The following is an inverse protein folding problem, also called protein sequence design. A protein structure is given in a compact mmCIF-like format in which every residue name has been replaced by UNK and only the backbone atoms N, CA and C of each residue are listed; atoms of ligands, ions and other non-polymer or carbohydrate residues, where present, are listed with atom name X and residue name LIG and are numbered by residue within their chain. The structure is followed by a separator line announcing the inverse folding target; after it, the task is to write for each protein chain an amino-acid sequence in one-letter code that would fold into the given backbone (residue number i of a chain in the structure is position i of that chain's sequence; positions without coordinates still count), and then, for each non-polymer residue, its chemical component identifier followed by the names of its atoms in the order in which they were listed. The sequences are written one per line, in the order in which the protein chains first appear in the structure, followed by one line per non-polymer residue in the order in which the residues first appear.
data_IF_227502736279
#
_entry.id   IF_227502736279
#
_cell.length_a   1.000
_cell.length_b   1.000
_cell.length_c   1.000
_cell.angle_alpha   90.00
_cell.angle_beta   90.00
_cell.angle_gamma   90.00
#
_symmetry.space_group_name_H-M   'P 1'
#
loop_
_entity.id
_entity.type
_entity.pdbx_description
1 polymer ?
#
# COMPACT_ATOMS: atom_id res chain seq x y z
N UNK A 1 -19.83 8.22 19.46
CA UNK A 1 -19.16 7.19 18.13
C UNK A 1 -19.23 8.53 17.01
N UNK A 2 -20.17 9.20 16.45
CA UNK A 2 -20.77 9.55 15.69
C UNK A 2 -19.80 11.10 15.15
N UNK A 3 -19.86 11.86 16.58
CA UNK A 3 -19.37 13.11 16.68
C UNK A 3 -17.32 12.96 16.48
N UNK A 4 -17.14 12.08 16.71
CA UNK A 4 -15.81 11.39 16.86
C UNK A 4 -15.22 10.80 15.33
N UNK A 5 -16.41 10.32 15.10
CA UNK A 5 -15.67 9.84 13.45
C UNK A 5 -15.49 11.17 12.82
N UNK A 6 -17.22 11.62 12.66
CA UNK A 6 -17.03 13.13 11.50
C UNK A 6 -15.91 13.89 12.38
N UNK A 7 -15.27 13.67 13.36
CA UNK A 7 -14.61 15.03 13.69
C UNK A 7 -12.82 14.55 12.80
N UNK A 8 -12.72 13.14 13.15
CA UNK A 8 -11.56 12.63 12.33
C UNK A 8 -11.78 12.78 10.78
N UNK A 9 -13.29 12.41 10.22
CA UNK A 9 -13.27 12.56 9.23
C UNK A 9 -12.92 14.21 8.48
N UNK A 10 -13.61 14.94 8.85
CA UNK A 10 -13.26 16.42 8.60
C UNK A 10 -12.07 16.54 8.57
N UNK A 11 -11.08 16.08 9.84
CA UNK A 11 -9.34 16.72 9.65
C UNK A 11 -8.64 15.96 8.49
N UNK A 12 -8.93 14.58 8.39
CA UNK A 12 -8.71 13.89 7.31
C UNK A 12 -8.76 14.64 5.99
N UNK A 13 -10.16 15.42 5.79
CA UNK A 13 -10.46 15.85 4.42
C UNK A 13 -9.57 17.11 4.34
N UNK A 14 -9.23 17.69 5.64
CA UNK A 14 -8.90 19.14 5.34
C UNK A 14 -7.50 18.87 4.75
N UNK A 15 -6.65 17.36 5.78
CA UNK A 15 -5.07 16.98 5.45
C UNK A 15 -5.14 16.99 3.60
N UNK A 16 -5.89 16.24 3.54
CA UNK A 16 -5.74 15.12 1.96
C UNK A 16 -6.39 16.70 0.83
N UNK A 17 -6.69 17.42 0.73
CA UNK A 17 -7.89 18.68 0.51
C UNK A 17 -6.69 19.46 0.26
N UNK A 18 -5.76 20.31 1.58
CA UNK A 18 -4.92 21.06 1.53
C UNK A 18 -3.82 20.74 1.14
N UNK A 19 -3.46 19.59 1.40
CA UNK A 19 -1.60 19.45 1.66
C UNK A 19 -1.25 18.19 1.46
N UNK A 20 -1.59 17.24 1.39
CA UNK A 20 -1.20 16.17 1.33
C UNK A 20 -1.58 15.83 -0.28
N UNK A 21 -2.39 15.95 -1.21
CA UNK A 21 -3.08 16.05 -2.31
C UNK A 21 -1.55 16.22 -3.31
N UNK A 22 -1.08 17.79 -2.72
CA UNK A 22 0.07 18.75 -3.77
C UNK A 22 1.35 18.00 -3.02
N UNK A 23 1.67 18.37 -1.64
CA UNK A 23 2.69 17.29 -1.21
C UNK A 23 2.99 16.46 -1.88
N UNK A 24 2.54 15.17 -2.31
CA UNK A 24 2.58 13.74 -2.99
C UNK A 24 2.97 13.65 -4.45
N UNK A 25 2.15 14.60 -4.84
CA UNK A 25 2.05 14.88 -6.44
C UNK A 25 3.52 15.57 -6.59
N UNK A 26 3.39 16.74 -6.08
CA UNK A 26 4.00 17.62 -6.21
C UNK A 26 5.70 17.19 -6.12
N UNK A 27 5.99 16.20 -4.78
CA UNK A 27 7.20 15.33 -4.74
C UNK A 27 7.67 14.52 -5.72
N UNK A 28 6.51 14.13 -5.96
CA UNK A 28 6.72 12.86 -7.24
C UNK A 28 7.09 13.56 -8.34
N UNK A 29 7.05 14.53 -9.03
CA UNK A 29 6.88 15.59 -10.41
C UNK A 29 8.03 16.23 -9.76
N UNK A 30 8.89 16.39 -8.91
CA UNK A 30 9.75 17.20 -8.56
C UNK A 30 10.83 15.74 -8.75
N UNK A 31 10.94 14.60 -7.95
CA UNK A 31 12.03 13.54 -8.42
C UNK A 31 11.60 12.92 -9.98
N UNK A 32 10.84 12.93 -10.61
CA UNK A 32 10.41 12.71 -11.95
C UNK A 32 11.55 14.20 -12.94
N UNK A 33 11.42 14.85 -12.44
CA UNK A 33 12.09 16.38 -12.88
C UNK A 33 13.25 15.87 -12.66
N UNK A 34 13.68 15.99 -11.59
CA UNK A 34 15.65 16.05 -11.02
C UNK A 34 16.08 14.84 -11.23
N UNK A 35 15.69 13.71 -10.88
CA UNK A 35 16.25 12.59 -11.98
C UNK A 35 15.93 12.14 -12.79
N UNK A 36 15.28 12.74 -13.63
CA UNK A 36 15.03 12.91 -15.02
C UNK A 36 14.67 11.65 -15.87
N UNK A 37 13.08 11.21 -15.27
CA UNK A 37 12.27 10.07 -15.57
C UNK A 37 12.81 8.82 -14.92
N UNK A 38 13.82 8.81 -13.54
CA UNK A 38 14.40 7.69 -13.28
C UNK A 38 12.98 6.23 -13.89
N UNK A 39 11.96 6.82 -13.33
CA UNK A 39 11.27 5.13 -13.28
C UNK A 39 10.62 4.71 -14.60
N UNK A 40 11.18 5.39 -15.39
CA UNK A 40 10.93 5.40 -17.07
C UNK A 40 12.46 4.44 -17.50
N UNK A 41 13.84 5.08 -17.01
CA UNK A 41 15.28 4.91 -17.22
C UNK A 41 15.68 3.85 -16.65
N UNK A 42 15.05 3.66 -15.22
CA UNK A 42 15.60 2.13 -14.35
C UNK A 42 14.66 1.39 -14.37
N UNK A 43 13.66 1.30 -15.34
CA UNK A 43 12.44 0.35 -15.31
C UNK A 43 13.21 -0.82 -15.66
N UNK A 44 13.28 -1.31 -16.79
CA UNK A 44 14.04 -2.11 -17.46
C UNK A 44 15.39 -2.96 -16.42
N UNK A 45 16.13 -1.94 -15.82
CA UNK A 45 16.98 -2.88 -14.53
C UNK A 45 15.99 -3.39 -13.44
N UNK A 46 15.69 -3.19 -13.19
CA UNK A 46 14.49 -2.92 -12.17
C UNK A 46 14.19 -4.36 -12.32
N UNK A 47 13.69 -5.15 -13.92
CA UNK A 47 12.86 -6.00 -14.45
C UNK A 47 13.95 -7.14 -14.44
N UNK A 48 15.00 -7.07 -14.76
CA UNK A 48 16.11 -7.30 -15.12
C UNK A 48 17.08 -7.92 -13.69
N UNK A 49 16.88 -7.16 -12.29
CA UNK A 49 17.48 -7.92 -11.24
C UNK A 49 16.39 -8.59 -10.33
N UNK A 50 14.68 -8.48 -10.86
CA UNK A 50 14.04 -9.61 -10.14
C UNK A 50 13.91 -10.28 -10.36
N UNK A 51 13.58 -10.54 -12.23
CA UNK A 51 13.37 -12.00 -13.21
C UNK A 51 14.29 -12.38 -13.63
N UNK A 52 15.53 -11.49 -14.03
CA UNK A 52 16.42 -11.80 -14.69
C UNK A 52 17.31 -13.09 -14.03
N UNK A 53 17.51 -13.11 -12.06
CA UNK A 53 18.38 -14.18 -11.76
C UNK A 53 17.32 -14.79 -10.74
N UNK A 54 15.95 -14.77 -11.23
CA UNK A 54 14.75 -15.56 -10.69
C UNK A 54 15.41 -17.08 -10.33
N UNK A 55 15.36 -17.09 -8.96
CA UNK A 55 15.23 -18.40 -8.21
C UNK A 55 14.42 -18.80 -6.89
N UNK A 56 13.33 -19.56 -7.43
CA UNK A 56 12.33 -19.84 -6.17
C UNK A 56 13.46 -20.11 -4.97
N UNK A 57 14.56 -20.51 -5.10
CA UNK A 57 15.10 -21.02 -3.76
C UNK A 57 16.34 -19.67 -3.24
N UNK A 58 15.78 -18.40 -3.17
CA UNK A 58 16.47 -17.62 -2.49
C UNK A 58 17.26 -17.67 -1.51
N UNK A 59 18.58 -16.93 -1.14
CA UNK A 59 19.38 -16.65 -0.46
C UNK A 59 18.18 -16.60 1.28
N UNK A 60 18.68 -17.41 2.58
CA UNK A 60 17.64 -17.43 3.48
C UNK A 60 17.74 -15.83 3.74
N UNK A 61 17.10 -14.74 4.30
CA UNK A 61 16.90 -13.60 5.37
C UNK A 61 17.49 -13.95 6.54
N UNK A 62 18.97 -13.67 6.94
CA UNK A 62 19.50 -13.65 8.20
C UNK A 62 19.95 -11.50 8.87
N UNK A 63 20.48 -12.07 9.69
CA UNK A 63 20.55 -11.09 10.83
C UNK A 63 21.68 -9.52 10.14
N UNK A 64 22.06 -10.37 8.63
CA UNK A 64 22.67 -9.01 7.55
C UNK A 64 21.74 -9.18 6.64
N UNK A 65 20.60 -9.38 6.73
CA UNK A 65 19.65 -8.73 5.77
C UNK A 65 18.86 -9.28 4.64
N UNK A 66 18.55 -9.64 3.63
CA UNK A 66 17.41 -10.38 2.74
C UNK A 66 17.83 -9.63 1.80
N UNK A 67 17.66 -11.35 0.50
CA UNK A 67 17.41 -10.85 -1.01
C UNK A 67 16.63 -9.93 -1.26
N UNK A 68 17.63 -9.08 -2.45
CA UNK A 68 16.17 -7.90 -3.08
C UNK A 68 15.00 -8.61 -3.46
N UNK A 69 14.98 -9.61 -4.15
CA UNK A 69 13.51 -10.39 -4.14
C UNK A 69 12.80 -10.28 -2.92
N UNK A 70 13.13 -10.68 -1.89
CA UNK A 70 12.71 -10.86 -0.73
C UNK A 70 12.58 -9.59 0.11
N UNK A 71 13.36 -8.63 0.01
CA UNK A 71 12.67 -7.20 0.27
C UNK A 71 11.61 -7.04 -0.59
N UNK A 72 11.77 -6.89 -1.62
CA UNK A 72 10.41 -6.29 -2.66
C UNK A 72 9.11 -6.92 -2.37
N UNK A 73 9.42 -8.22 -2.36
CA UNK A 73 8.14 -9.45 -1.86
C UNK A 73 7.60 -8.84 -0.32
N UNK A 74 8.20 -8.43 0.19
CA UNK A 74 7.70 -7.98 1.99
C UNK A 74 7.24 -6.50 1.57
N UNK A 75 7.76 -5.71 0.43
CA UNK A 75 7.03 -3.97 0.22
C UNK A 75 5.83 -4.69 -0.20
N UNK A 76 5.81 -5.28 -1.28
CA UNK A 76 4.66 -6.19 -2.40
C UNK A 76 3.54 -6.51 -1.27
N UNK A 77 3.93 -7.38 0.13
CA UNK A 77 2.91 -7.99 0.55
C UNK A 77 2.16 -6.95 1.46
N UNK A 78 3.22 -5.60 1.49
CA UNK A 78 2.51 -4.45 2.35
C UNK A 78 1.63 -3.54 1.24
N UNK A 79 2.31 -3.21 -0.01
CA UNK A 79 1.22 -2.37 -1.07
C UNK A 79 -0.15 -3.61 -1.55
N UNK A 80 0.31 -4.47 -1.81
CA UNK A 80 -0.91 -5.56 -2.49
C UNK A 80 -1.83 -5.65 -1.18
N UNK A 81 -2.84 -4.85 -0.57
CA UNK A 81 -3.54 -5.50 0.32
C UNK A 81 -4.87 -5.23 0.22
N UNK A 82 -6.22 -4.62 0.71
CA UNK A 82 -7.48 -4.37 0.80
C UNK A 82 -7.23 -3.09 -0.21
N UNK A 83 -6.48 -2.23 -0.35
CA UNK A 83 -6.43 -1.20 -1.32
C UNK A 83 -6.58 -1.66 -2.59
N UNK A 84 -6.00 -2.84 -3.31
CA UNK A 84 -6.44 -2.50 -4.70
C UNK A 84 -7.75 -3.52 -4.77
N UNK A 85 -8.73 -3.90 -3.79
CA UNK A 85 -10.20 -4.64 -3.81
C UNK A 85 -10.75 -3.34 -3.18
N UNK A 86 -11.03 -3.68 -2.05
CA UNK A 86 -11.58 -3.02 -1.55
C UNK A 86 -11.62 -0.88 -1.82
N UNK A 87 -10.51 -0.23 -1.54
CA UNK A 87 -9.96 0.85 -1.68
C UNK A 87 -10.27 1.28 -3.38
N UNK A 88 -10.20 0.28 -4.19
CA UNK A 88 -10.11 0.60 -5.62
C UNK A 88 -11.62 0.50 -5.81
N UNK A 89 -12.49 0.00 -5.02
CA UNK A 89 -14.17 0.14 -5.53
C UNK A 89 -14.51 1.76 -4.86
N UNK A 90 -14.12 1.91 -3.33
CA UNK A 90 -14.74 2.78 -2.93
C UNK A 90 -14.06 4.05 -3.48
N UNK A 91 -12.97 4.25 -3.97
CA UNK A 91 -12.54 5.11 -4.65
C UNK A 91 -13.06 5.38 -6.15
N UNK A 92 -13.49 4.36 -7.00
CA UNK A 92 -14.47 4.34 -8.22
C UNK A 92 -16.00 4.30 -7.98
N UNK A 93 -16.43 4.55 -6.43
CA UNK A 93 -17.82 4.77 -5.90
C UNK A 93 -17.76 6.23 -5.16
N UNK A 94 -16.59 7.01 -4.83
CA UNK A 94 -17.01 8.05 -4.50
C UNK A 94 -16.18 9.23 -5.41
N UNK A 95 -15.46 8.96 -6.36
CA UNK A 95 -14.56 9.74 -7.29
C UNK A 95 -15.17 9.28 -8.63
N UNK A 96 -16.10 8.30 -8.86
CA UNK A 96 -15.87 8.33 -10.13
C UNK A 96 -15.08 7.02 -11.32
N UNK A 97 -15.49 6.63 -12.28
CA UNK A 97 -14.54 5.49 -13.15
C UNK A 97 -13.28 6.72 -13.40
N UNK A 98 -13.37 8.04 -13.22
CA UNK A 98 -12.18 8.86 -13.68
C UNK A 98 -11.02 8.92 -12.60
N UNK A 99 -11.66 8.26 -11.63
CA UNK A 99 -10.56 8.57 -10.40
C UNK A 99 -9.27 7.60 -10.53
N UNK A 100 -9.57 6.14 -11.64
CA UNK A 100 -8.57 5.04 -11.96
C UNK A 100 -7.74 6.08 -13.03
N UNK A 101 -7.75 7.09 -13.37
CA UNK A 101 -6.81 7.76 -14.42
C UNK A 101 -6.08 8.70 -13.53
N UNK A 102 -6.68 9.04 -12.06
CA UNK A 102 -5.85 9.73 -11.36
C UNK A 102 -4.85 9.31 -10.18
N UNK A 103 -5.46 7.44 -10.25
CA UNK A 103 -4.48 6.48 -9.46
C UNK A 103 -3.54 6.38 -10.18
N UNK A 104 -3.64 6.15 -11.86
CA UNK A 104 -2.22 6.30 -12.60
C UNK A 104 -1.34 7.24 -12.87
N UNK A 105 -1.55 8.42 -12.60
CA UNK A 105 -0.89 9.76 -12.65
C UNK A 105 -0.09 9.76 -11.13
N UNK A 106 -0.85 9.29 -10.18
CA UNK A 106 -0.23 9.76 -8.86
C UNK A 106 0.96 8.33 -8.96
N UNK A 107 1.03 6.93 -9.18
CA UNK A 107 1.35 6.33 -9.56
C UNK A 107 2.71 6.26 -9.90
N UNK A 108 2.11 6.90 -10.97
CA UNK A 108 3.50 7.24 -12.28
C UNK A 108 4.40 8.27 -11.68
N UNK A 109 4.14 9.22 -10.79
CA UNK A 109 5.02 9.97 -10.49
C UNK A 109 5.50 9.27 -8.85
N UNK A 110 5.14 8.56 -8.13
CA UNK A 110 5.26 8.22 -6.81
C UNK A 110 5.99 7.17 -7.06
N UNK A 111 6.55 6.23 -8.41
CA UNK A 111 7.39 5.46 -8.71
C UNK A 111 9.07 6.14 -8.81
N UNK A 112 8.72 7.22 -8.87
CA UNK A 112 10.04 8.12 -8.80
C UNK A 112 10.63 8.64 -7.59
N UNK A 113 9.05 8.89 -6.52
CA UNK A 113 9.13 8.80 -4.89
C UNK A 113 10.21 7.65 -4.48
N UNK A 114 9.81 6.23 -4.76
CA UNK A 114 9.42 5.20 -3.97
C UNK A 114 11.04 5.31 -4.68
N UNK A 115 11.44 5.31 -5.61
CA UNK A 115 13.25 5.48 -5.68
C UNK A 115 13.81 5.94 -4.76
N UNK A 116 13.24 7.52 -4.58
CA UNK A 116 14.08 8.04 -3.96
C UNK A 116 13.92 7.44 -2.05
N UNK A 117 13.34 7.30 -2.08
CA UNK A 117 13.03 6.64 -0.51
C UNK A 117 13.94 5.38 -0.25
N UNK A 118 13.56 4.25 -1.62
CA UNK A 118 14.96 2.97 -1.20
C UNK A 118 16.30 3.27 -1.55
N UNK A 119 16.31 4.47 -2.34
CA UNK A 119 18.14 4.74 -2.00
C UNK A 119 18.12 5.35 -0.86
N UNK A 120 17.42 5.94 -0.16
CA UNK A 120 17.81 7.14 0.74
C UNK A 120 18.01 5.42 2.02
N UNK A 121 16.69 4.87 1.90
CA UNK A 121 16.88 3.40 2.89
C UNK A 121 18.47 3.01 3.32
N UNK A 122 18.87 2.72 1.95
CA UNK A 122 20.13 1.66 2.01
C UNK A 122 20.66 2.58 1.90
N UNK A 123 21.33 3.72 1.90
CA UNK A 123 21.98 4.78 2.01
C UNK A 123 22.35 5.24 3.62
N UNK A 124 21.35 4.89 4.01
CA UNK A 124 21.05 5.49 5.42
C UNK A 124 21.11 4.45 6.60
N UNK A 125 20.91 2.91 5.81
CA UNK A 125 21.09 1.37 6.85
C UNK A 125 22.41 1.83 7.91
N UNK A 126 22.09 1.20 8.46
CA UNK A 126 23.28 0.71 9.88
C UNK A 126 22.96 -0.54 10.82
N UNK A 127 23.34 -0.84 11.60
CA UNK A 127 23.68 -1.95 12.29
C UNK A 127 23.70 -1.24 13.23
N UNK A 128 22.34 -2.69 14.25
CA UNK A 128 21.99 -2.53 15.77
C UNK A 128 21.79 -3.94 16.18
N UNK A 129 22.80 -3.84 17.48
CA UNK A 129 22.78 -4.86 18.22
C UNK A 129 22.94 -5.99 17.09
N UNK A 130 24.18 -5.90 16.15
CA UNK A 130 24.32 -7.03 14.99
C UNK A 130 23.41 -7.28 14.24
N UNK A 131 22.07 -6.51 13.90
CA UNK A 131 20.61 -7.01 12.78
C UNK A 131 21.21 -4.94 12.11
N UNK A 132 21.22 -5.53 10.66
CA UNK A 132 21.23 -4.26 9.82
C UNK A 132 19.41 -4.05 10.21
N UNK A 133 19.02 -3.06 9.69
CA UNK A 133 18.04 -1.87 10.09
C UNK A 133 17.99 -0.50 9.30
N UNK A 134 17.24 -0.04 9.16
CA UNK A 134 17.23 1.23 8.21
C UNK A 134 15.95 1.60 8.15
N UNK A 135 15.45 2.65 7.20
CA UNK A 135 14.26 3.27 7.38
C UNK A 135 13.97 4.68 7.27
N UNK A 136 13.01 5.41 7.15
CA UNK A 136 12.77 6.76 7.10
C UNK A 136 13.48 7.44 8.70
N UNK A 137 13.12 6.97 9.93
CA UNK A 137 13.65 7.90 10.71
C UNK A 137 15.35 7.28 10.69
N UNK A 138 15.80 7.10 10.15
CA UNK A 138 17.28 7.09 9.82
C UNK A 138 17.47 8.41 9.10
N UNK A 139 17.50 8.75 7.71
CA UNK A 139 17.67 9.71 6.70
C UNK A 139 16.62 11.04 7.59
N UNK A 140 15.91 10.62 8.29
CA UNK A 140 15.24 11.84 8.59
C UNK A 140 16.03 12.93 9.34
N UNK A 141 16.49 12.06 10.32
CA UNK A 141 17.80 12.46 11.27
C UNK A 141 18.89 12.85 10.10
N UNK A 142 19.38 12.23 9.25
CA UNK A 142 20.45 12.98 8.23
C UNK A 142 19.54 14.20 7.68
N UNK A 143 18.82 14.52 7.46
CA UNK A 143 18.33 15.38 6.71
C UNK A 143 18.41 16.08 7.05
N UNK A 144 18.11 16.51 8.65
CA UNK A 144 17.71 17.55 9.98
C UNK A 144 18.63 17.31 11.30
N UNK A 145 19.50 18.60 11.17
CA UNK A 145 20.83 17.92 11.87
C UNK A 145 19.91 18.41 13.52
N UNK A 146 20.72 17.81 14.62
CA UNK A 146 20.38 18.40 15.92
C UNK A 146 19.23 17.96 16.69
N UNK A 147 18.30 19.10 17.53
CA UNK A 147 17.29 18.40 17.98
C UNK A 147 15.75 18.18 17.16
N UNK A 148 15.74 19.08 16.12
CA UNK A 148 14.41 19.14 15.20
C UNK A 148 14.86 17.79 14.63
N UNK A 149 15.87 17.59 13.98
CA UNK A 149 15.65 15.78 13.63
C UNK A 149 15.16 15.05 14.00
N UNK A 150 15.58 15.01 15.61
CA UNK A 150 15.53 14.09 16.28
C UNK A 150 13.95 13.88 16.82
N UNK A 151 13.90 15.04 16.85
CA UNK A 151 11.84 14.99 17.30
C UNK A 151 10.82 14.55 15.95
N UNK A 152 11.45 15.05 14.79
CA UNK A 152 10.63 14.90 13.88
C UNK A 152 10.87 13.24 13.37
N UNK A 153 11.94 12.57 13.23
CA UNK A 153 12.05 11.22 13.29
C UNK A 153 11.09 10.25 14.55
N UNK A 154 11.06 11.12 15.46
CA UNK A 154 10.50 10.37 16.86
C UNK A 154 8.94 10.55 16.04
N UNK A 155 8.72 11.56 15.89
CA UNK A 155 7.20 11.46 15.15
C UNK A 155 6.97 10.66 14.48
N UNK A 156 7.50 10.66 13.01
CA UNK A 156 7.27 9.64 11.72
C UNK A 156 7.40 8.29 12.73
N UNK A 157 8.36 7.94 13.77
CA UNK A 157 8.16 6.72 13.92
C UNK A 157 6.66 6.48 14.55
N UNK A 158 6.40 7.25 15.91
CA UNK A 158 5.17 7.08 16.83
C UNK A 158 3.73 7.02 15.32
N UNK A 159 3.47 8.11 14.37
CA UNK A 159 2.86 8.34 13.70
C UNK A 159 3.08 6.53 12.56
N UNK A 160 4.28 5.95 12.45
CA UNK A 160 3.83 4.63 11.37
C UNK A 160 3.47 3.51 12.24
N UNK A 161 3.71 3.38 13.61
CA UNK A 161 3.15 2.58 14.18
C UNK A 161 1.67 2.56 14.51
N UNK A 162 1.43 3.92 14.49
CA UNK A 162 -0.16 4.02 14.78
C UNK A 162 -0.83 3.88 13.50
N UNK A 163 -0.16 4.36 12.63
CA UNK A 163 -0.56 4.47 11.10
C UNK A 163 -1.00 2.79 10.65
N UNK A 164 0.05 2.09 10.40
CA UNK A 164 0.27 0.82 9.87
C UNK A 164 0.22 -0.16 11.10
N UNK A 165 0.88 -0.20 12.17
CA UNK A 165 0.97 -1.21 12.78
C UNK A 165 -0.45 -1.27 13.87
N UNK A 166 -0.99 -0.39 13.82
CA UNK A 166 -2.57 -0.64 14.80
C UNK A 166 -3.40 0.14 13.91
N UNK A 167 -3.71 0.85 13.45
CA UNK A 167 -5.27 1.33 12.69
C UNK A 167 -4.97 0.61 10.95
N UNK A 168 -3.89 0.71 10.59
CA UNK A 168 -4.24 -0.07 8.81
C UNK A 168 -4.17 -1.64 9.22
N UNK A 169 -3.89 -2.38 10.11
CA UNK A 169 -4.20 -3.72 10.50
C UNK A 169 -5.73 -3.77 10.58
N UNK A 170 -6.31 -2.72 11.43
CA UNK A 170 -7.08 -2.83 11.63
C UNK A 170 -8.24 -3.18 10.43
N UNK A 171 -7.85 -2.03 9.75
CA UNK A 171 -8.49 -1.90 7.60
C UNK A 171 -8.50 -3.55 7.54
N UNK A 172 -7.28 -4.19 7.72
CA UNK A 172 -6.96 -5.12 6.67
C UNK A 172 -7.96 -6.31 7.43
N UNK A 173 -7.76 -6.51 8.89
CA UNK A 173 -8.97 -7.42 9.18
C UNK A 173 -10.22 -7.18 9.32
N UNK A 174 -10.78 -6.41 9.25
CA UNK A 174 -12.22 -6.14 8.93
C UNK A 174 -12.46 -5.75 7.75
N UNK A 175 -11.70 -5.43 6.32
CA UNK A 175 -12.36 -6.20 5.11
C UNK A 175 -12.16 -7.48 4.56
N UNK A 176 -11.18 -8.52 5.61
CA UNK A 176 -11.29 -9.91 5.60
C UNK A 176 -12.89 -10.34 6.71
N UNK A 177 -13.19 -9.92 7.28
CA UNK A 177 -13.97 -9.94 7.75
C UNK A 177 -15.14 -10.21 6.98
N UNK A 178 -15.46 -8.76 6.20
CA UNK A 178 -16.56 -8.58 5.65
C UNK A 178 -16.48 -9.48 4.45
N UNK A 179 -15.44 -9.74 3.57
CA UNK A 179 -15.30 -10.83 2.54
C UNK A 179 -15.76 -12.40 2.84
N UNK A 180 -15.57 -12.49 4.17
CA UNK A 180 -15.96 -13.79 4.59
C UNK A 180 -17.36 -13.77 4.87
N UNK A 181 -17.79 -12.69 5.63
CA UNK A 181 -19.08 -12.67 5.85
C UNK A 181 -19.98 -12.63 5.03
N UNK A 182 -19.82 -11.99 3.61
CA UNK A 182 -20.59 -11.74 2.44
C UNK A 182 -20.57 -13.21 1.75
N UNK A 183 -19.29 -14.13 1.96
CA UNK A 183 -19.42 -15.35 0.93
C UNK A 183 -19.88 -16.12 1.97
N UNK A 184 -19.68 -17.19 3.46
CA UNK A 184 -20.18 -17.21 3.83
C UNK A 184 -20.94 -17.63 5.13
N UNK A 185 -21.33 -16.53 5.73
CA UNK A 185 -21.92 -16.39 6.55
C UNK A 185 -21.02 -16.05 7.80
N UNK A 186 -19.85 -16.14 7.53
CA UNK A 186 -19.33 -16.17 9.35
C UNK A 186 -19.14 -14.73 9.94
N UNK A 187 -19.07 -15.09 11.20
CA UNK A 187 -19.09 -13.77 12.24
C UNK A 187 -17.78 -13.13 11.72
N UNK A 188 -17.65 -11.83 11.75
CA UNK A 188 -16.62 -11.21 11.81
C UNK A 188 -15.43 -11.01 13.26
N UNK A 189 -16.24 -11.55 13.79
CA UNK A 189 -15.01 -12.10 15.56
C UNK A 189 -14.63 -13.34 15.05
N UNK A 190 -15.34 -14.10 14.93
CA UNK A 190 -14.53 -15.72 14.41
C UNK A 190 -13.40 -15.88 13.57
N UNK A 191 -14.07 -14.59 12.23
CA UNK A 191 -12.41 -14.41 10.88
C UNK A 191 -11.62 -13.53 12.12
N UNK A 192 -11.81 -12.64 12.87
CA UNK A 192 -10.73 -11.74 13.67
C UNK A 192 -9.70 -13.17 14.29
N UNK A 193 -10.57 -13.75 14.77
CA UNK A 193 -9.59 -14.70 15.78
C UNK A 193 -8.96 -15.55 14.95
N UNK A 194 -9.57 -16.12 13.72
CA UNK A 194 -8.91 -17.07 12.71
C UNK A 194 -7.43 -16.50 12.38
N UNK A 195 -7.61 -14.95 11.89
CA UNK A 195 -6.81 -14.35 11.38
C UNK A 195 -5.66 -13.49 12.26
N UNK A 196 -5.94 -13.45 13.49
CA UNK A 196 -5.28 -12.90 14.80
C UNK A 196 -4.51 -13.97 15.34
N UNK A 197 -5.04 -15.20 15.27
CA UNK A 197 -4.45 -16.33 15.98
C UNK A 197 -3.27 -17.24 14.81
N UNK A 198 -3.24 -16.55 13.57
CA UNK A 198 -2.48 -16.88 12.40
C UNK A 198 -1.37 -15.63 12.08
N UNK A 199 -1.40 -14.93 12.47
CA UNK A 199 -0.67 -13.18 12.74
C UNK A 199 0.18 -13.76 13.42
N UNK A 200 -0.19 -13.86 15.14
CA UNK A 200 0.88 -14.34 16.20
C UNK A 200 1.38 -15.55 15.66
N UNK A 201 1.23 -16.61 15.21
CA UNK A 201 2.73 -17.09 15.18
C UNK A 201 2.92 -17.45 14.40
N UNK A 202 3.02 -16.12 12.87
CA UNK A 202 3.80 -15.53 12.22
C UNK A 202 4.84 -14.78 12.74
N UNK A 203 4.40 -13.46 13.78
CA UNK A 203 4.71 -12.38 14.78
C UNK A 203 5.95 -13.55 15.36
N UNK A 204 6.16 -14.23 16.10
CA UNK A 204 6.91 -14.86 16.82
C UNK A 204 7.96 -15.56 16.18
N UNK A 205 7.90 -15.40 14.97
CA UNK A 205 9.35 -15.95 13.85
C UNK A 205 10.14 -14.37 13.82
N UNK A 206 9.84 -13.75 13.87
CA UNK A 206 10.35 -12.13 13.03
C UNK A 206 10.26 -12.45 12.00
N UNK A 207 11.30 -11.48 11.37
CA UNK A 207 12.01 -10.89 10.25
C UNK A 207 11.98 -11.76 9.40
N UNK A 208 12.88 -13.08 10.16
CA UNK A 208 13.30 -13.96 9.07
C UNK A 208 12.05 -15.07 8.72
N UNK A 209 10.84 -15.34 9.24
CA UNK A 209 9.95 -15.88 9.22
C UNK A 209 9.27 -14.82 8.20
N UNK A 210 9.03 -13.53 8.81
CA UNK A 210 8.14 -12.59 7.71
C UNK A 210 8.70 -12.47 6.07
N UNK A 211 10.19 -12.75 5.86
CA UNK A 211 10.58 -12.92 4.71
C UNK A 211 10.14 -13.94 4.02
N UNK A 212 10.27 -15.34 4.46
CA UNK A 212 10.21 -16.47 4.42
C UNK A 212 8.74 -16.87 3.82
N UNK A 213 7.39 -16.00 4.56
CA UNK A 213 5.92 -16.17 4.12
C UNK A 213 5.88 -15.08 2.80
N UNK A 214 5.90 -14.26 2.81
CA UNK A 214 5.83 -13.30 1.98
C UNK A 214 6.29 -13.40 0.59
N UNK A 215 7.84 -13.77 0.31
CA UNK A 215 8.21 -14.33 -0.75
C UNK A 215 7.73 -15.33 -1.54
N UNK A 216 6.66 -16.19 -0.77
CA UNK A 216 5.81 -17.71 -0.86
C UNK A 216 4.56 -16.82 -1.47
N UNK A 217 3.92 -16.24 -0.97
CA UNK A 217 2.31 -15.86 -0.48
C UNK A 217 2.49 -15.12 -1.99
N UNK A 218 3.14 -13.90 -1.77
CA UNK A 218 3.22 -12.34 -2.81
C UNK A 218 2.82 -13.10 -4.41
N UNK A 219 3.85 -13.95 -4.99
CA UNK A 219 3.64 -14.32 -6.61
C UNK A 219 2.42 -15.29 -6.55
N UNK A 220 2.04 -16.17 -5.51
CA UNK A 220 0.85 -16.97 -5.86
C UNK A 220 -0.41 -16.17 -5.66
N UNK A 221 -0.42 -15.29 -4.86
CA UNK A 221 -2.09 -14.26 -4.46
C UNK A 221 -2.29 -13.45 -6.00
N UNK A 222 -0.48 -12.76 -6.15
CA UNK A 222 -0.64 -11.86 -7.47
C UNK A 222 -1.38 -12.54 -8.65
N UNK A 223 -0.81 -14.01 -8.61
CA UNK A 223 -1.01 -14.55 -10.35
C UNK A 223 -2.81 -14.92 -9.81
N UNK A 224 -2.79 -15.55 -9.15
CA UNK A 224 -4.27 -16.15 -9.16
C UNK A 224 -5.09 -15.09 -8.42
N UNK A 225 -5.12 -13.41 -8.42
CA UNK A 225 -5.74 -12.68 -8.88
C UNK A 225 -5.84 -12.22 -10.02
N UNK A 226 -4.74 -11.88 -10.44
CA UNK A 226 -4.15 -11.62 -11.96
C UNK A 226 -5.64 -12.24 -12.93
N UNK A 227 -5.14 -14.06 -12.69
CA UNK A 227 -5.59 -14.52 -13.83
C UNK A 227 -7.35 -14.38 -13.97
N UNK A 228 -7.69 -14.43 -12.18
CA UNK A 228 -9.17 -14.18 -12.25
C UNK A 228 -9.55 -13.01 -12.99
N UNK A 229 -9.14 -11.63 -12.78
CA UNK A 229 -9.29 -10.70 -13.10
C UNK A 229 -9.06 -10.53 -14.66
N UNK A 230 -8.48 -11.10 -15.69
CA UNK A 230 -8.22 -11.15 -16.47
C UNK A 230 -8.90 -11.94 -17.49
N UNK A 231 -9.46 -13.08 -17.13
CA UNK A 231 -10.51 -14.08 -17.51
C UNK A 231 -11.75 -13.38 -17.56
N UNK A 232 -12.23 -13.18 -15.99
CA UNK A 232 -13.83 -11.63 -16.48
C UNK A 232 -13.36 -10.62 -17.54
N UNK A 233 -12.45 -9.92 -17.46
CA UNK A 233 -12.18 -9.19 -19.06
C UNK A 233 -12.13 -9.91 -20.20
N UNK A 234 -11.50 -10.87 -20.43
CA UNK A 234 -11.97 -11.59 -21.84
C UNK A 234 -12.79 -12.30 -21.76
N UNK A 235 -13.91 -12.50 -20.88
CA UNK A 235 -15.13 -12.51 -21.20
C UNK A 235 -15.85 -11.38 -21.61
N UNK A 236 -15.67 -10.50 -20.63
CA UNK A 236 -16.02 -8.97 -20.77
C UNK A 236 -15.74 -7.94 -21.97
N UNK A 237 -14.65 -8.68 -23.07
CA UNK A 237 -13.85 -7.52 -24.04
C UNK A 237 -14.58 -6.87 -24.47
N UNK A 238 -16.17 -6.58 -24.66
CA UNK A 238 -16.62 -5.42 -25.66
C UNK A 238 -16.75 -4.30 -25.04
N UNK A 239 -17.10 -4.44 -23.67
CA UNK A 239 -16.97 -3.17 -22.92
C UNK A 239 -15.50 -2.98 -22.63
N UNK A 240 -14.59 -3.12 -22.61
CA UNK A 240 -13.45 -2.53 -22.42
C UNK A 240 -13.20 -1.14 -23.07
N UNK A 241 -13.45 -0.54 -24.15
CA UNK A 241 -13.25 0.32 -25.28
C UNK A 241 -14.35 1.86 -24.88
N UNK A 242 -15.18 1.00 -24.16
CA UNK A 242 -16.51 1.98 -23.07
C UNK A 242 -15.56 2.06 -21.98
N UNK A 243 -15.23 1.02 -21.23
CA UNK A 243 -14.75 1.14 -19.72
C UNK A 243 -13.03 1.97 -19.66
N UNK A 244 -12.55 1.74 -21.12
CA UNK A 244 -11.54 3.31 -21.23
C UNK A 244 -11.57 4.59 -21.40
N UNK A 245 -12.68 4.42 -22.04
CA UNK A 245 -13.47 6.39 -22.41
C UNK A 245 -13.91 6.87 -21.35
N UNK A 246 -14.61 5.94 -20.30
CA UNK A 246 -15.55 6.32 -19.13
C UNK A 246 -13.91 6.73 -17.90
N UNK A 247 -12.69 6.41 -17.93
CA UNK A 247 -11.73 6.30 -17.11
C UNK A 247 -11.35 7.61 -18.03
N UNK A 248 -11.31 7.92 -18.95
CA UNK A 248 -10.23 8.92 -19.70
C UNK A 248 -11.54 10.46 -19.88
N UNK A 249 -12.23 10.38 -19.69
CA UNK A 249 -13.57 11.27 -20.34
C UNK A 249 -14.06 12.20 -18.90
N UNK A 250 -14.36 10.61 -17.89
CA UNK A 250 -14.79 11.38 -16.47
C UNK A 250 -13.65 11.56 -15.69
N UNK A 251 -12.66 11.42 -15.48
CA UNK A 251 -11.17 11.88 -15.49
C UNK A 251 -11.50 13.59 -15.18
N UNK A 252 -11.78 14.50 -16.52
CA UNK A 252 -11.52 15.52 -16.57
C UNK A 252 -13.02 16.01 -17.01
N UNK A 253 -14.27 15.39 -16.82
CA UNK A 253 -15.53 15.88 -17.31
C UNK A 253 -16.70 15.03 -16.33
N UNK A 254 -16.58 14.49 -15.09
CA UNK A 254 -17.69 13.36 -14.13
C UNK A 254 -19.14 13.37 -14.81
N UNK A 255 -19.56 14.27 -15.44
CA UNK A 255 -20.53 14.45 -15.26
C UNK A 255 -21.23 14.39 -17.19
N UNK A 256 -20.41 13.80 -17.96
CA UNK A 256 -20.39 13.58 -19.47
C UNK A 256 -20.87 12.50 -19.64
N UNK A 257 -21.00 11.41 -19.14
CA UNK A 257 -21.54 9.85 -19.19
C UNK A 257 -22.86 9.45 -18.58
N UNK A 258 -23.34 8.34 -19.00
CA UNK A 258 -24.46 7.94 -18.35
C UNK A 258 -24.04 7.04 -17.01
N UNK A 259 -21.82 6.47 -17.18
CA UNK A 259 -21.63 5.81 -15.69
C UNK A 259 -21.10 6.82 -15.38
N UNK A 260 -21.10 8.34 -14.98
CA UNK A 260 -20.68 8.78 -14.09
C UNK A 260 -21.60 8.77 -12.90
N UNK A 261 -21.40 9.32 -11.58
CA UNK A 261 -21.59 9.14 -10.68
C UNK A 261 -22.08 10.43 -10.52
N UNK A 262 -23.33 10.69 -10.13
CA UNK A 262 -23.96 12.16 -10.07
C UNK A 262 -23.75 12.58 -9.11
N UNK A 263 -23.39 13.90 -8.62
CA UNK A 263 -22.66 15.02 -8.50
C UNK A 263 -21.16 15.02 -7.87
N UNK A 264 -19.99 13.61 -8.65
CA UNK A 264 -18.80 13.52 -8.76
C UNK A 264 -18.10 15.00 -9.64
N UNK A 265 -17.39 16.08 -8.63
CA UNK A 265 -16.24 17.01 -9.18
C UNK A 265 -14.98 15.97 -9.38
N UNK A 266 -14.26 16.78 -11.02
CA UNK A 266 -13.34 16.41 -11.00
C UNK A 266 -11.71 16.66 -9.58
N UNK A 267 -11.97 17.17 -9.14
CA UNK A 267 -11.63 17.85 -7.56
C UNK A 267 -11.37 16.42 -6.62
N UNK A 268 -12.78 15.84 -6.82
CA UNK A 268 -13.21 14.51 -5.43
C UNK A 268 -12.89 13.35 -6.86
N UNK A 269 -12.85 13.35 -7.94
CA UNK A 269 -12.24 12.50 -8.64
C UNK A 269 -10.41 12.02 -8.60
N UNK A 270 -9.75 13.43 -8.23
CA UNK A 270 -8.32 13.62 -8.31
C UNK A 270 -8.51 13.49 -6.38
N UNK A 271 -8.40 13.81 -5.59
CA UNK A 271 -8.62 13.63 -4.50
C UNK A 271 -9.16 11.88 -3.84
N UNK A 272 -9.76 11.01 -4.13
CA UNK A 272 -9.92 9.72 -4.21
C UNK A 272 -8.75 9.04 -4.90
N UNK A 273 -8.79 9.31 -6.26
CA UNK A 273 -8.28 8.52 -6.92
C UNK A 273 -6.68 8.71 -6.03
N UNK A 274 -5.79 9.58 -5.99
CA UNK A 274 -4.89 10.09 -5.39
C UNK A 274 -4.68 9.35 -3.62
N UNK A 275 -5.61 9.59 -3.05
CA UNK A 275 -5.44 9.15 -1.74
C UNK A 275 -5.49 7.63 -1.83
N UNK A 276 -6.84 6.76 -2.30
CA UNK A 276 -6.37 4.91 -2.75
C UNK A 276 -5.36 4.66 -3.46
N UNK A 277 -4.88 5.07 -4.57
CA UNK A 277 -3.33 4.91 -5.25
C UNK A 277 -2.63 4.93 -4.10
N UNK A 278 -2.54 6.00 -3.18
CA UNK A 278 -1.32 6.05 -2.19
C UNK A 278 -1.61 5.02 -1.57
N UNK A 279 -2.49 4.90 -0.52
CA UNK A 279 -2.89 3.86 0.59
C UNK A 279 -2.60 2.18 -0.45
N UNK A 280 -2.95 2.41 -1.51
CA UNK A 280 -1.89 0.83 -2.15
C UNK A 280 -0.86 1.03 -2.03
N UNK A 281 0.06 1.95 -2.77
CA UNK A 281 1.28 1.48 -3.28
C UNK A 281 2.28 2.24 -2.64
N UNK A 282 1.84 3.12 -1.60
CA UNK A 282 3.05 3.44 -0.22
C UNK A 282 3.81 4.51 -0.90
N UNK A 283 3.81 4.56 -2.18
CA UNK A 283 5.07 5.78 -2.48
C UNK A 283 4.82 7.14 -1.57
N UNK A 284 5.70 7.52 -1.05
CA UNK A 284 5.98 8.72 -0.01
C UNK A 284 5.30 8.58 1.23
N UNK A 285 5.03 7.63 1.53
CA UNK A 285 4.50 7.25 3.03
C UNK A 285 5.45 6.92 4.15
N UNK A 286 6.94 6.29 3.37
CA UNK A 286 7.89 6.20 3.81
C UNK A 286 7.93 4.65 5.00
N UNK A 287 7.21 3.82 3.93
CA UNK A 287 6.99 2.91 4.86
C UNK A 287 7.37 1.22 4.44
N UNK A 288 7.47 1.03 2.85
CA UNK A 288 8.35 0.47 2.39
C UNK A 288 9.93 0.63 2.41
N UNK A 289 10.43 1.44 2.71
CA UNK A 289 11.87 2.07 3.13
C UNK A 289 12.45 1.07 4.08
N UNK A 290 11.51 0.41 5.27
CA UNK A 290 12.09 -0.51 5.77
C UNK A 290 12.04 -2.10 5.16
N UNK A 291 11.53 -1.98 4.24
CA UNK A 291 11.83 -3.65 3.74
C UNK A 291 13.65 -3.62 2.48
N UNK A 292 13.27 -2.72 2.14
CA UNK A 292 14.49 -1.53 1.55
C UNK A 292 15.81 -1.73 1.94
N UNK A 293 15.62 -1.33 3.33
CA UNK A 293 16.86 -1.25 3.53
C UNK A 293 17.95 -2.74 4.00
N UNK A 294 16.70 -3.40 4.12
CA UNK A 294 17.09 -4.80 4.53
C UNK A 294 17.74 -5.48 3.23
N UNK A 295 17.53 -5.04 1.89
CA UNK A 295 18.15 -5.88 1.14
C UNK A 295 19.76 -5.25 0.77
N UNK A 296 20.01 -6.68 0.27
CA UNK A 296 21.93 -7.20 -0.12
C UNK A 296 22.40 -6.84 -1.21
N UNK A 297 22.57 -5.43 -1.53
CA UNK A 297 22.59 -4.77 -2.90
C UNK A 297 23.96 -3.88 -2.82
N UNK A 298 24.50 -4.44 -4.17
CA UNK A 298 26.13 -3.63 -4.02
C UNK A 298 25.85 -1.80 -4.45
N UNK A 299 24.85 -1.40 -4.76
CA UNK A 299 24.65 0.12 -4.90
C UNK A 299 23.26 0.47 -4.75
N UNK A 300 22.88 1.50 -3.79
CA UNK A 300 21.80 1.67 -3.49
C UNK A 300 20.98 2.10 -4.67
N UNK A 301 21.13 2.95 -5.46
CA UNK A 301 20.22 3.08 -7.15
C UNK A 301 19.71 1.54 -7.06
N UNK A 302 20.29 0.08 -7.46
CA UNK A 302 19.64 -1.29 -7.34
C UNK A 302 18.70 -1.32 -6.83
N UNK A 303 18.56 -1.16 -5.55
CA UNK A 303 17.36 -0.92 -4.21
C UNK A 303 16.06 -0.12 -5.28
N UNK A 304 16.89 1.03 -5.29
CA UNK A 304 15.38 2.16 -6.19
C UNK A 304 15.13 1.86 -7.04
N UNK A 305 15.58 1.09 -8.13
CA UNK A 305 14.75 0.79 -9.86
C UNK A 305 14.23 -0.73 -9.44
N UNK A 306 14.20 -1.43 -8.29
CA UNK A 306 13.32 -2.89 -8.03
C UNK A 306 12.19 -1.80 -6.90
N UNK A 307 12.38 -1.05 -5.94
CA UNK A 307 11.35 -0.52 -5.85
C UNK A 307 9.91 0.10 -6.75
N UNK A 308 11.09 0.47 -7.60
CA UNK A 308 9.76 1.15 -8.76
C UNK A 308 8.17 0.18 -9.54
N UNK A 309 9.11 -1.42 -9.27
CA UNK A 309 8.46 -1.99 -9.84
C UNK A 309 7.19 -2.81 -8.69
N UNK A 310 7.56 -2.61 -7.57
CA UNK A 310 6.37 -2.23 -6.59
C UNK A 310 5.11 -1.69 -6.76
N UNK A 311 5.56 -0.44 -7.00
CA UNK A 311 4.19 0.52 -7.23
C UNK A 311 3.88 -0.01 -8.81
N UNK A 312 4.62 -0.56 -9.69
CA UNK A 312 3.99 -0.90 -10.78
C UNK A 312 3.61 -1.97 -11.10
N UNK A 313 3.29 -3.45 -10.28
CA UNK A 313 2.91 -4.41 -9.85
C UNK A 313 1.67 -3.64 -9.38
N UNK A 314 1.20 -3.33 -8.27
CA UNK A 314 0.53 -2.67 -7.18
C UNK A 314 -0.64 -2.16 -8.06
N UNK A 315 -0.54 -0.80 -8.62
CA UNK A 315 -1.06 -0.14 -9.03
C UNK A 315 -1.14 -0.09 -10.94
N UNK A 316 -0.34 -0.33 -11.46
CA UNK A 316 -0.90 -0.72 -13.13
C UNK A 316 -1.19 -2.25 -13.91
N UNK A 317 -0.69 -2.94 -11.99
CA UNK A 317 -1.04 -4.03 -13.35
C UNK A 317 -2.64 -5.06 -12.23
N UNK A 318 -2.49 -4.63 -10.57
CA UNK A 318 -3.19 -5.24 -9.71
C UNK A 318 -4.43 -4.58 -9.49
N UNK A 319 -4.03 -3.07 -9.04
CA UNK A 319 -5.32 -2.16 -9.35
C UNK A 319 -5.98 -1.74 -10.44
N UNK A 320 -5.30 -1.98 -11.28
CA UNK A 320 -5.98 -1.49 -12.72
C UNK A 320 -7.08 -2.64 -12.91
N UNK A 321 -6.31 -3.74 -13.02
CA UNK A 321 -7.55 -4.81 -13.25
C UNK A 321 -8.44 -5.09 -12.41
N UNK A 322 -8.63 -4.79 -11.38
CA UNK A 322 -9.62 -4.50 -10.02
C UNK A 322 -10.84 -3.46 -10.91
N UNK A 323 -10.53 -1.87 -10.80
CA UNK A 323 -10.53 -1.27 -11.69
C UNK A 323 -11.58 -1.34 -12.74
N UNK A 324 -10.72 -2.36 -14.04
CA UNK A 324 -11.62 -2.17 -15.05
C UNK A 324 -12.34 -3.65 -15.11
N UNK A 325 -12.31 -4.34 -13.95
CA UNK A 325 -13.36 -5.16 -13.66
C UNK A 325 -14.89 -4.13 -12.92
N UNK A 326 -14.26 -3.68 -12.35
CA UNK A 326 -15.61 -2.78 -11.57
C UNK A 326 -16.45 -1.97 -12.55
N UNK A 327 -15.54 -1.26 -13.53
CA UNK A 327 -16.06 -0.43 -14.69
C UNK A 327 -16.80 -1.23 -15.33
N UNK A 328 -16.63 -2.31 -16.01
CA UNK A 328 -17.07 -3.04 -17.01
C UNK A 328 -18.47 -3.89 -16.77
N UNK A 329 -18.35 -4.09 -15.52
CA UNK A 329 -19.22 -4.68 -14.59
C UNK A 329 -21.03 -4.02 -14.62
N UNK A 330 -20.06 -2.77 -14.34
CA UNK A 330 -21.62 -1.51 -14.54
C UNK A 330 -22.29 -1.19 -12.92
N UNK A 331 -22.10 -1.69 -12.17
CA UNK A 331 -22.11 -1.97 -10.81
C UNK A 331 -21.88 -0.86 -10.00
N UNK A 332 -21.49 0.11 -10.40
CA UNK A 332 -20.53 1.45 -9.54
C UNK A 332 -22.17 1.97 -9.42
N UNK A 333 -22.90 2.35 -10.05
CA UNK A 333 -24.02 3.50 -9.63
C UNK A 333 -25.36 2.39 -8.59
N UNK A 334 -24.98 1.69 -8.57
CA UNK A 334 -25.98 0.72 -7.40
C UNK A 334 -25.87 0.63 -6.08
N UNK A 335 -25.03 1.34 -5.54
CA UNK A 335 -25.15 1.52 -4.26
C UNK A 335 -24.67 0.94 -3.18
N UNK A 336 -23.35 -0.27 -3.94
CA UNK A 336 -22.51 -0.83 -3.30
C UNK A 336 -21.36 -0.31 -3.16
N UNK A 337 -20.52 -0.42 -2.16
CA UNK A 337 -19.10 -0.17 -2.20
C UNK A 337 -18.30 -1.29 -1.38
N UNK A 338 -16.80 -0.86 -1.62
CA UNK A 338 -16.18 -1.78 -1.03
C UNK A 338 -15.99 -3.11 -0.85
N UNK A 339 -15.56 -4.25 -0.42
CA UNK A 339 -15.91 -5.40 -0.99
C UNK A 339 -16.78 -5.97 -1.45
N UNK A 340 -18.28 -5.40 -1.12
CA UNK A 340 -19.33 -6.24 -1.39
C UNK A 340 -19.94 -5.83 -2.85
N UNK A 341 -18.80 -4.68 -3.00
CA UNK A 341 -19.31 -4.10 -4.77
C UNK A 341 -18.55 -5.04 -5.22
N UNK A 342 -17.01 -5.40 -5.15
CA UNK A 342 -15.87 -6.32 -5.69
C UNK A 342 -17.59 -7.50 -5.65
N UNK A 343 -17.07 -7.97 -4.82
CA UNK A 343 -17.48 -9.69 -5.24
C UNK A 343 -19.15 -9.58 -5.78
N UNK A 344 -19.85 -8.50 -6.13
CA UNK A 344 -21.03 -8.53 -6.49
C UNK A 344 -20.65 -8.58 -8.23
N UNK A 345 -19.70 -7.39 -8.33
CA UNK A 345 -19.19 -7.85 -10.11
C UNK A 345 -17.98 -8.88 -10.39
N UNK A 346 -17.42 -9.59 -9.55
CA UNK A 346 -17.10 -10.92 -9.94
C UNK A 346 -18.06 -12.12 -10.01
N UNK A 347 -19.36 -11.78 -9.37
CA UNK A 347 -20.68 -12.80 -9.23
C UNK A 347 -20.76 -12.73 -10.66
N UNK A 348 -21.20 -11.78 -11.62
CA UNK A 348 -21.82 -11.60 -12.46
C UNK A 348 -20.67 -12.72 -13.38
N UNK A 349 -19.54 -13.13 -13.58
CA UNK A 349 -18.96 -13.71 -14.32
C UNK A 349 -18.61 -14.95 -14.08
N UNK A 350 -18.75 -15.05 -12.37
CA UNK A 350 -18.15 -16.36 -12.01
C UNK A 350 -19.35 -17.14 -10.99
N UNK A 351 -20.87 -16.39 -11.15
CA UNK A 351 -21.95 -16.69 -10.06
C UNK A 351 -21.55 -16.67 -8.87
N UNK A 352 -22.15 -18.01 -7.94
CA UNK A 352 -21.89 -18.55 -6.83
C UNK A 352 -20.66 -18.48 -6.21
N UNK A 353 -19.60 -18.67 -7.04
CA UNK A 353 -18.35 -18.39 -6.90
C UNK A 353 -17.13 -17.56 -6.98
N UNK A 354 -17.70 -16.33 -7.33
CA UNK A 354 -17.79 -14.90 -7.63
C UNK A 354 -17.56 -14.06 -5.62
N UNK A 355 -18.08 -14.26 -5.07
CA UNK A 355 -17.66 -14.21 -3.44
C UNK A 355 -16.91 -15.00 -2.70
N UNK A 356 -16.85 -16.12 -3.03
CA UNK A 356 -16.02 -16.76 -2.53
C UNK A 356 -14.06 -16.74 -3.09
N UNK A 357 -14.08 -16.40 -4.22
CA UNK A 357 -12.61 -15.81 -5.19
C UNK A 357 -12.16 -15.01 -4.36
N UNK A 358 -13.16 -13.50 -4.14
CA UNK A 358 -12.78 -12.54 -3.64
C UNK A 358 -12.55 -12.86 -2.18
N UNK A 359 -12.94 -13.36 -0.93
CA UNK A 359 -12.78 -13.69 0.16
C UNK A 359 -11.22 -14.43 0.28
N UNK A 360 -10.85 -15.51 -0.73
CA UNK A 360 -10.10 -16.36 -0.74
C UNK A 360 -8.56 -15.07 -1.29
N UNK A 361 -9.20 -14.01 -2.07
CA UNK A 361 -8.14 -13.26 -2.44
C UNK A 361 -8.17 -12.12 -1.53
N UNK A 362 -8.94 -11.60 -0.77
CA UNK A 362 -9.12 -10.24 0.23
C UNK A 362 -7.98 -11.22 1.78
N UNK A 363 -8.25 -12.03 1.92
CA UNK A 363 -7.60 -12.89 3.11
C UNK A 363 -5.85 -13.22 2.43
N UNK A 364 -5.73 -13.28 1.58
CA UNK A 364 -4.66 -13.72 1.22
C UNK A 364 -3.70 -11.58 0.84
N UNK A 365 -4.40 -10.97 0.33
CA UNK A 365 -3.80 -9.52 -0.12
C UNK A 365 -3.80 -8.98 1.27
N UNK A 366 -5.37 -8.91 2.36
CA UNK A 366 -5.08 -8.28 3.84
C UNK A 366 -4.34 -9.05 4.48
N UNK A 367 -4.06 -10.23 4.63
CA UNK A 367 -2.91 -11.33 5.60
C UNK A 367 -1.79 -10.56 5.17
N UNK A 368 -1.22 -10.53 3.69
CA UNK A 368 -0.02 -10.62 3.55
C UNK A 368 0.27 -8.68 3.84
N UNK A 369 -0.04 -7.64 3.83
CA UNK A 369 -0.33 -6.61 4.32
C UNK A 369 0.02 -6.26 5.99
N UNK A 370 -1.04 -7.53 6.29
CA UNK A 370 -0.76 -7.14 8.12
C UNK A 370 0.51 -7.51 8.54
N UNK A 371 1.21 -8.44 7.47
CA UNK A 371 2.62 -9.25 8.30
C UNK A 371 3.42 -7.83 7.99
N UNK A 372 3.51 -7.33 6.66
CA UNK A 372 4.26 -6.56 6.13
C UNK A 372 4.32 -5.08 6.99
N UNK A 373 2.49 -4.43 7.39
CA UNK A 373 2.52 -3.42 8.15
C UNK A 373 3.43 -3.73 9.70
N UNK A 374 3.18 -4.86 10.14
CA UNK A 374 3.38 -5.40 11.27
C UNK A 374 4.88 -5.24 11.31
N UNK A 375 5.61 -5.50 10.47
CA UNK A 375 7.06 -5.27 10.56
C UNK A 375 7.77 -3.62 10.36
N UNK A 376 6.47 -2.89 9.88
CA UNK A 376 7.31 -1.55 9.48
C UNK A 376 6.97 -0.95 10.60
N UNK A 377 5.71 -1.29 11.24
CA UNK A 377 5.64 -0.54 13.01
C UNK A 377 6.66 -1.47 14.18
N UNK A 378 6.80 -2.95 14.25
CA UNK A 378 7.68 -3.27 14.88
C UNK A 378 9.41 -2.69 14.41
N UNK A 379 9.84 -2.20 13.64
CA UNK A 379 11.03 -1.57 13.05
C UNK A 379 11.03 -0.10 13.97
N UNK A 380 9.85 0.29 13.82
CA UNK A 380 9.67 1.60 14.90
C UNK A 380 9.65 1.68 16.28
N UNK A 381 8.91 0.53 16.51
CA UNK A 381 8.62 0.45 18.03
C UNK A 381 9.86 0.03 18.71
N UNK A 382 10.47 -0.90 17.58
CA UNK A 382 11.87 -1.55 18.42
C UNK A 382 12.69 -0.29 18.61
N UNK A 383 13.20 0.66 17.41
CA UNK A 383 13.72 1.77 17.71
C UNK A 383 13.58 2.79 19.07
N UNK A 384 12.26 2.91 19.30
CA UNK A 384 11.57 4.27 20.04
C UNK A 384 12.08 3.40 21.95
N UNK A 385 11.70 2.01 22.00
CA UNK A 385 11.51 0.87 23.29
C UNK A 385 12.51 0.20 23.40
N UNK A 386 13.15 0.01 22.43
CA UNK A 386 13.71 -1.51 22.30
C UNK A 386 13.69 -2.78 21.65
N UNK A 387 14.19 -3.62 21.86
CA UNK A 387 14.10 -5.01 21.47
C UNK A 387 13.57 -5.51 22.54
N UNK A 388 13.51 -5.75 24.23
CA UNK A 388 12.56 -6.14 25.16
C UNK A 388 11.17 -5.62 24.95
N UNK A 389 10.67 -4.77 24.50
CA UNK A 389 9.38 -4.37 24.47
C UNK A 389 8.59 -4.79 23.17
N UNK A 390 9.13 -5.77 22.15
CA UNK A 390 8.34 -6.01 21.13
C UNK A 390 7.41 -7.30 21.37
N UNK A 391 7.42 -7.81 22.19
CA UNK A 391 6.47 -8.51 22.30
C UNK A 391 5.41 -7.73 22.98
N UNK A 392 5.28 -7.10 23.66
CA UNK A 392 4.05 -6.11 24.30
C UNK A 392 3.77 -5.56 22.37
N UNK A 393 4.33 -5.02 21.87
CA UNK A 393 3.84 -4.80 20.43
C UNK A 393 3.03 -5.58 19.91
N UNK A 394 3.64 -6.52 19.53
CA UNK A 394 2.81 -7.84 19.19
C UNK A 394 1.29 -8.19 19.43
N UNK A 395 1.21 -7.75 21.03
CA UNK A 395 0.42 -8.12 21.57
C UNK A 395 -0.49 -7.26 21.59
N UNK A 396 -0.51 -5.86 21.32
CA UNK A 396 -1.37 -5.14 20.87
C UNK A 396 -1.41 -4.92 19.31
N UNK A 397 -0.84 -5.46 18.80
CA UNK A 397 -0.86 -5.75 17.44
C UNK A 397 -2.17 -6.86 17.03
N UNK A 398 -2.04 -7.75 17.81
CA UNK A 398 -2.92 -9.01 17.55
C UNK A 398 -4.23 -8.66 18.34
N UNK A 399 -4.37 -7.48 19.60
CA UNK A 399 -5.46 -6.78 19.22
C UNK A 399 -6.23 -5.83 18.84
N UNK A 400 -5.77 -4.91 17.98
CA UNK A 400 -5.92 -4.28 16.98
C UNK A 400 -6.44 -5.10 16.05
N UNK A 401 -5.90 -6.26 15.19
CA UNK A 401 -6.03 -6.87 14.59
C UNK A 401 -7.76 -7.34 14.92
N UNK A 402 -8.27 -7.85 16.32
CA UNK A 402 -9.80 -9.03 16.57
C UNK A 402 -10.49 -7.19 17.02
N UNK A 403 -9.86 -6.66 17.56
CA UNK A 403 -11.00 -5.47 17.31
C UNK A 403 -11.59 -4.90 16.14
N UNK A 404 -10.54 -4.91 15.48
CA UNK A 404 -11.01 -3.90 14.09
C UNK A 404 -11.69 -4.82 13.08
N UNK A 405 -11.64 -5.93 13.00
CA UNK A 405 -12.50 -7.14 12.86
C UNK A 405 -14.15 -7.08 12.84
N UNK A 406 -14.48 -6.40 14.19
CA UNK A 406 -15.68 -5.98 14.60
C UNK A 406 -15.91 -4.18 14.50
N UNK A 407 -15.42 -3.46 14.32
CA UNK A 407 -15.73 -2.37 14.25
C UNK A 407 -16.22 -1.96 12.87
N UNK A 408 -17.09 -0.98 13.21
CA UNK A 408 -17.53 0.31 11.39
C UNK A 408 -16.45 0.28 10.73
N UNK A 409 -17.05 -0.16 9.21
CA UNK A 409 -15.84 0.13 8.35
C UNK A 409 -15.52 1.42 7.98
N UNK A 410 -16.40 2.62 7.97
CA UNK A 410 -16.00 4.19 8.22
C UNK A 410 -15.46 4.65 9.16
N UNK A 411 -15.56 4.15 10.19
CA UNK A 411 -14.53 4.34 11.35
C UNK A 411 -12.86 4.41 11.38
N UNK A 412 -13.03 2.79 11.10
CA UNK A 412 -11.52 1.91 10.64
C UNK A 412 -10.69 2.77 9.46
N UNK A 413 -11.61 2.81 8.39
CA UNK A 413 -10.69 3.71 7.13
C UNK A 413 -10.42 5.15 7.48
N UNK A 414 -11.63 5.89 8.30
CA UNK A 414 -11.28 7.54 9.12
C UNK A 414 -9.87 7.38 9.60
N UNK A 415 -9.47 6.31 10.56
CA UNK A 415 -8.50 6.73 11.51
C UNK A 415 -7.13 6.47 10.13
N UNK A 416 -7.08 4.95 9.58
CA UNK A 416 -6.03 4.91 8.94
C UNK A 416 -5.84 6.14 7.63
N UNK A 417 -6.92 6.86 7.10
CA UNK A 417 -6.16 7.45 6.25
C UNK A 417 -6.03 8.82 7.11
N UNK A 418 -6.50 9.46 8.04
CA UNK A 418 -5.79 10.47 8.79
C UNK A 418 -4.32 10.25 9.39
N UNK A 419 -4.25 8.80 10.42
CA UNK A 419 -2.81 8.75 10.42
C UNK A 419 -1.88 8.64 9.32
N UNK A 420 -1.85 7.86 8.28
CA UNK A 420 -1.53 7.75 6.62
C UNK A 420 -0.99 8.74 6.47
N UNK A 421 -1.92 10.14 6.34
CA UNK A 421 -1.60 11.00 5.38
C UNK A 421 -0.72 11.80 6.71
N UNK A 422 -0.80 11.88 8.22
CA UNK A 422 0.29 12.49 9.07
C UNK A 422 1.35 12.22 9.12
N UNK A 423 1.85 10.52 8.38
CA UNK A 423 3.07 9.92 8.55
C UNK A 423 3.65 10.22 7.22
N UNK A 424 3.25 10.56 5.94
CA UNK A 424 3.62 10.82 4.79
C UNK A 424 4.30 12.22 5.52
N UNK A 425 3.87 13.24 5.34
CA UNK A 425 4.32 14.28 5.58
C UNK A 425 6.32 14.44 6.23
N UNK A 426 6.42 14.15 7.56
CA UNK A 426 7.42 13.75 7.95
C UNK A 426 8.74 13.39 6.76
N UNK A 427 8.05 12.36 6.35
CA UNK A 427 9.17 11.49 4.96
C UNK A 427 9.39 12.11 3.74
N UNK A 428 7.90 13.13 3.44
CA UNK A 428 7.91 13.93 1.92
C UNK A 428 9.24 14.89 2.35
N UNK A 429 9.01 15.62 3.86
CA UNK A 429 10.17 17.18 3.89
C UNK A 429 11.88 16.19 3.92
N UNK A 430 11.72 14.41 4.41
CA UNK A 430 13.32 14.57 4.22
C UNK A 430 13.82 13.91 3.06
N UNK A 431 12.68 13.25 2.09
CA UNK A 431 12.96 13.39 0.72
C UNK A 431 13.24 14.70 0.19
N UNK A 432 12.96 15.46 0.11
CA UNK A 432 13.12 16.49 -0.70
C UNK A 432 14.51 17.42 -0.01
N UNK A 433 14.73 17.64 1.39
CA UNK A 433 15.85 17.77 1.83
C UNK A 433 17.59 17.01 1.37
N UNK A 434 17.30 15.40 0.92
CA UNK A 434 17.96 15.00 0.98
C UNK A 434 18.08 14.24 -0.42
N UNK A 435 16.79 15.46 -1.75
CA UNK A 435 17.03 15.00 -2.88
C UNK A 435 18.40 14.87 -3.70
N UNK A 436 19.38 15.85 -3.24
CA UNK A 436 20.87 16.28 -3.55
C UNK A 436 21.51 15.10 -3.77
N UNK A 437 21.14 14.31 -2.50
CA UNK A 437 22.20 12.91 -2.14
C UNK A 437 21.65 11.91 -2.93
N UNK A 438 20.69 11.65 -3.39
CA UNK A 438 19.85 10.87 -4.23
C UNK A 438 20.26 11.17 -5.72
N UNK A 439 20.19 12.26 -6.49
CA UNK A 439 20.44 12.65 -7.45
C UNK A 439 22.18 12.33 -7.68
N UNK A 440 23.02 12.67 -6.01
CA UNK A 440 24.41 11.83 -6.95
C UNK A 440 24.38 10.74 -7.05
N UNK A 441 23.62 9.98 -6.40
CA UNK A 441 24.03 8.22 -5.92
C UNK A 441 23.74 7.75 -7.19
N UNK A 442 22.26 8.45 -8.02
CA UNK A 442 21.23 7.93 -9.38
C UNK A 442 22.27 8.10 -10.33
N UNK A 443 23.46 8.98 -10.39
CA UNK A 443 24.80 9.30 -11.34
C UNK A 443 25.94 8.28 -11.58
N UNK A 444 26.08 7.68 -10.21
CA UNK A 444 27.17 6.59 -10.16
C UNK A 444 26.68 5.54 -11.08
#
# INVERSE_FOLDING_TARGET
MTIFTTAIEQASDILWNSLLLFLLVGTGVFFTIRLRGVQLRRFGEGVHRVFGNFTLRGKKADDQGMSSFQALATAIAAQVGTGNITGCATALVSGGPGALFWVWVSAFFGMATIYAEAVLAQRYRTTVNGKVTGGPAYYIRAAFKGTFGKVLAGVFSVLIILALGFMGNMVQSNSIGDAFHNAFGMSHLAVGIVVAAIAAFIFLGGVQRIAAVTEKIVPIMAAFYIVGCVVILVMNYKALPNAFTQIFVLAFNPQAMAGGVAGVTVQQAMRFGVARGLFSNEAGMGSTPHAHALAKVNHPREQGAVAILGVFIDTFVVLTLTGLVLITSGLIPEGLTGTALTQAAFSQAFGGFGPVFIAICMFFFAFSTIIGWYFFGQSNFKALFGEKALPVYSVIVVVFILVGSTLKVDLVWAMADFFNGLMAVPNLLALLALSGVVAAIDKE
#
